data_IF_398279749202
#
_entry.id   IF_398279749202
#
_cell.length_a   1.000
_cell.length_b   1.000
_cell.length_c   1.000
_cell.angle_alpha   90.00
_cell.angle_beta   90.00
_cell.angle_gamma   90.00
#
_symmetry.space_group_name_H-M   'P 1'
#
loop_
_entity.id
_entity.type
_entity.pdbx_description
1 polymer ?
#
# COMPACT_ATOMS: atom_id res chain seq x y z
N UNK A 1 -13.25 -8.23 16.05
CA UNK A 1 -13.05 -7.76 14.66
C UNK A 1 -14.21 -7.39 14.14
N UNK A 2 -15.21 -8.46 14.32
CA UNK A 2 -16.19 -7.64 13.46
C UNK A 2 -16.87 -6.90 14.47
N UNK A 3 -17.26 -7.05 15.86
CA UNK A 3 -17.81 -6.05 16.62
C UNK A 3 -16.99 -4.69 16.62
N UNK A 4 -15.92 -4.65 16.58
CA UNK A 4 -14.93 -3.53 16.07
C UNK A 4 -15.40 -3.01 14.73
N UNK A 5 -15.43 -3.44 13.72
CA UNK A 5 -15.78 -3.07 12.54
C UNK A 5 -17.60 -2.53 12.42
N UNK A 6 -18.47 -2.95 13.24
CA UNK A 6 -19.94 -3.15 13.54
C UNK A 6 -19.40 -1.76 14.03
N UNK A 7 -18.79 -1.25 15.38
CA UNK A 7 -18.66 -0.18 16.43
C UNK A 7 -17.89 1.16 15.41
N UNK A 8 -17.00 0.92 14.55
CA UNK A 8 -16.45 1.67 14.09
C UNK A 8 -17.54 2.67 12.81
N UNK A 9 -18.28 1.49 11.99
CA UNK A 9 -19.22 1.96 11.16
C UNK A 9 -20.23 3.13 11.91
N UNK A 10 -21.00 2.34 12.55
CA UNK A 10 -22.04 2.66 13.70
C UNK A 10 -21.30 4.52 14.34
N UNK A 11 -20.13 4.70 14.38
CA UNK A 11 -19.54 5.92 15.07
C UNK A 11 -19.27 7.09 13.65
N UNK A 12 -18.84 6.24 12.94
CA UNK A 12 -18.59 7.32 11.46
C UNK A 12 -20.46 7.29 10.92
N UNK A 13 -20.80 6.62 10.94
CA UNK A 13 -22.38 6.72 10.58
C UNK A 13 -23.03 8.24 11.53
N UNK A 14 -22.25 7.96 12.34
CA UNK A 14 -23.03 9.20 13.25
C UNK A 14 -22.37 10.14 13.30
N UNK A 15 -21.17 10.57 12.25
CA UNK A 15 -20.45 11.81 12.40
C UNK A 15 -19.76 12.47 13.55
N UNK A 16 -19.16 10.62 14.16
CA UNK A 16 -18.83 11.31 15.70
C UNK A 16 -16.82 11.86 15.22
N UNK A 17 -16.58 10.83 14.12
CA UNK A 17 -15.48 11.20 14.08
C UNK A 17 -15.17 11.15 12.24
N UNK A 18 -14.15 11.27 11.74
CA UNK A 18 -13.86 11.30 9.98
C UNK A 18 -14.38 11.83 8.82
N UNK A 19 -14.86 13.42 9.68
CA UNK A 19 -15.15 14.14 9.45
C UNK A 19 -14.69 14.44 7.80
N UNK A 20 -13.38 14.62 7.56
CA UNK A 20 -12.43 14.72 6.40
C UNK A 20 -12.43 13.56 5.56
N UNK A 21 -13.08 13.49 4.47
CA UNK A 21 -13.01 12.56 3.56
C UNK A 21 -13.75 11.39 3.49
N UNK A 22 -14.85 11.94 4.43
CA UNK A 22 -16.22 10.91 4.49
C UNK A 22 -16.84 11.63 2.87
N UNK A 23 -17.43 10.13 2.64
CA UNK A 23 -18.03 8.94 3.31
C UNK A 23 -16.98 8.11 3.10
N UNK A 24 -17.03 7.45 4.48
CA UNK A 24 -16.18 6.19 4.93
C UNK A 24 -17.15 5.31 4.84
N UNK A 25 -16.51 3.73 3.72
CA UNK A 25 -17.76 2.27 4.10
C UNK A 25 -16.53 1.44 4.19
N UNK A 26 -17.33 0.85 5.49
CA UNK A 26 -17.17 -0.12 6.31
C UNK A 26 -17.08 -1.56 5.30
N UNK A 27 -16.63 -2.55 4.68
CA UNK A 27 -16.92 -3.27 4.22
C UNK A 27 -16.90 -4.62 4.61
N UNK A 28 -17.79 -5.62 4.39
CA UNK A 28 -16.75 -7.20 4.74
C UNK A 28 -15.31 -7.78 4.36
N UNK A 29 -15.33 -6.94 3.33
CA UNK A 29 -13.80 -7.14 2.39
C UNK A 29 -12.64 -6.48 3.55
N UNK A 30 -13.45 -5.28 3.76
CA UNK A 30 -11.80 -5.14 5.09
C UNK A 30 -11.59 -6.22 6.53
N UNK A 31 -12.53 -7.03 6.37
CA UNK A 31 -12.54 -7.78 7.93
C UNK A 31 -11.96 -8.87 6.95
N UNK A 32 -12.18 -9.25 6.11
CA UNK A 32 -11.18 -10.61 5.00
C UNK A 32 -9.88 -9.92 4.87
N UNK A 33 -9.70 -9.22 4.47
CA UNK A 33 -8.34 -8.32 4.26
C UNK A 33 -7.44 -8.39 6.09
N UNK A 34 -8.32 -8.22 6.90
CA UNK A 34 -7.86 -7.88 7.99
C UNK A 34 -7.25 -9.80 8.52
N UNK A 35 -7.95 -10.49 8.30
CA UNK A 35 -7.35 -11.78 8.90
C UNK A 35 -6.47 -12.31 7.92
N UNK A 36 -6.52 -12.11 6.41
CA UNK A 36 -5.69 -12.33 5.68
C UNK A 36 -3.94 -11.49 6.21
N UNK A 37 -4.15 -10.54 6.02
CA UNK A 37 -3.05 -9.40 6.54
C UNK A 37 -2.29 -10.53 8.12
N UNK A 38 -3.26 -10.59 9.29
CA UNK A 38 -3.37 -11.18 10.57
C UNK A 38 -2.71 -12.43 10.06
N UNK A 39 -2.88 -13.35 9.53
CA UNK A 39 -2.73 -14.66 9.03
C UNK A 39 -0.82 -14.98 8.35
N UNK A 40 -0.89 -13.89 7.11
CA UNK A 40 0.59 -13.48 6.87
C UNK A 40 1.22 -12.66 8.01
N UNK A 41 1.06 -11.82 9.00
CA UNK A 41 1.99 -11.36 9.86
C UNK A 41 2.24 -12.95 10.95
N UNK A 42 1.20 -13.45 11.32
CA UNK A 42 1.58 -14.39 12.35
C UNK A 42 2.71 -15.80 11.00
N UNK A 43 2.60 -15.84 9.85
CA UNK A 43 3.42 -16.96 9.47
C UNK A 43 4.61 -16.35 8.81
N UNK A 44 5.03 -14.88 9.14
CA UNK A 44 5.92 -14.48 8.35
C UNK A 44 6.93 -14.28 9.85
N UNK A 45 6.18 -13.76 10.94
CA UNK A 45 7.34 -13.85 12.37
C UNK A 45 7.41 -14.78 13.23
N UNK A 46 7.89 -15.63 12.85
CA UNK A 46 8.02 -17.30 13.56
C UNK A 46 8.53 -17.42 14.66
N UNK A 47 9.55 -16.04 14.85
CA UNK A 47 10.62 -16.34 16.23
C UNK A 47 9.70 -15.61 17.68
N UNK A 48 8.66 -15.47 17.19
CA UNK A 48 8.19 -14.58 18.93
C UNK A 48 7.85 -16.02 20.02
N UNK A 49 8.04 -16.27 20.85
CA UNK A 49 8.28 -17.16 22.42
C UNK A 49 6.79 -17.26 22.13
N UNK A 50 5.69 -16.16 21.72
CA UNK A 50 4.22 -16.79 21.89
C UNK A 50 3.88 -16.83 21.02
N UNK A 51 3.15 -17.50 20.18
CA UNK A 51 2.03 -18.18 19.02
C UNK A 51 0.97 -17.40 18.51
N UNK A 52 1.06 -16.41 19.05
CA UNK A 52 -0.11 -15.18 18.72
C UNK A 52 -0.75 -14.57 17.94
N UNK A 53 -1.89 -14.59 17.37
CA UNK A 53 -2.18 -13.68 16.10
C UNK A 53 -2.21 -11.72 17.18
N UNK A 54 -1.69 -11.51 16.39
CA UNK A 54 -1.39 -10.16 16.39
C UNK A 54 -2.35 -8.76 15.71
N UNK A 55 -3.91 -8.73 15.49
CA UNK A 55 -4.67 -7.94 15.62
C UNK A 55 -4.44 -6.22 15.50
N UNK A 56 -4.11 -6.10 16.68
CA UNK A 56 -3.29 -4.90 16.81
C UNK A 56 -2.07 -4.19 16.28
N UNK A 57 -1.23 -4.88 15.59
CA UNK A 57 -0.39 -4.11 14.94
C UNK A 57 -0.99 -4.08 13.85
N UNK A 58 -1.89 -4.50 12.76
CA UNK A 58 -2.76 -4.31 11.56
C UNK A 58 -3.33 -3.54 11.53
N UNK A 59 -4.33 -3.05 12.72
CA UNK A 59 -5.48 -1.78 12.33
C UNK A 59 -5.10 -1.00 12.16
N UNK A 60 -4.20 -0.29 12.44
CA UNK A 60 -3.46 1.16 11.51
C UNK A 60 -3.41 0.68 10.12
N UNK A 61 -3.14 -0.42 9.95
CA UNK A 61 -3.07 -0.45 8.23
C UNK A 61 -4.25 -0.42 7.84
N UNK A 62 -4.97 -0.96 8.45
CA UNK A 62 -6.27 -0.92 7.48
C UNK A 62 -7.53 -0.20 7.77
N UNK A 63 -7.93 0.95 9.26
CA UNK A 63 -8.45 1.58 9.36
C UNK A 63 -7.44 3.03 9.80
N UNK A 64 -6.86 2.89 10.44
CA UNK A 64 -6.32 4.53 10.50
C UNK A 64 -5.71 4.89 9.47
N UNK A 65 -4.94 4.30 8.89
CA UNK A 65 -3.92 4.71 7.36
C UNK A 65 -5.11 5.55 6.32
N UNK A 66 -6.83 4.94 6.77
CA UNK A 66 -7.17 5.93 6.07
C UNK A 66 -7.79 7.26 6.15
N UNK A 67 -7.56 7.50 8.02
CA UNK A 67 -7.92 8.81 8.59
C UNK A 67 -7.28 9.94 8.13
N UNK A 68 -7.49 10.85 8.14
CA UNK A 68 -7.07 12.04 7.81
C UNK A 68 -6.49 12.69 8.57
N UNK A 69 -7.12 12.69 9.78
CA UNK A 69 -6.66 13.45 11.37
C UNK A 69 -6.12 12.57 12.11
N UNK A 70 -5.26 13.27 12.58
CA UNK A 70 -4.43 12.54 13.68
C UNK A 70 -5.65 11.95 14.78
N UNK A 71 -6.68 12.52 15.51
CA UNK A 71 -7.48 12.65 15.89
C UNK A 71 -8.69 11.41 15.49
N UNK A 72 -8.79 11.53 14.58
CA UNK A 72 -9.67 9.62 13.70
C UNK A 72 -9.11 9.24 14.02
N UNK A 73 -7.30 8.78 13.31
CA UNK A 73 -6.72 8.17 13.90
C UNK A 73 -6.30 7.38 15.10
N UNK A 74 -6.13 8.48 16.40
CA UNK A 74 -6.71 8.29 17.54
C UNK A 74 -7.65 7.80 18.18
N UNK A 75 -8.78 7.94 17.74
CA UNK A 75 -10.33 7.51 17.64
C UNK A 75 -9.91 6.09 17.59
N UNK A 76 -10.00 5.50 16.50
CA UNK A 76 -9.84 4.38 15.66
C UNK A 76 -9.12 3.28 16.81
N UNK A 77 -8.10 3.62 17.97
CA UNK A 77 -7.33 3.13 18.38
C UNK A 77 -7.79 2.80 19.84
N UNK A 78 -8.62 4.12 20.00
CA UNK A 78 -9.53 3.82 21.10
C UNK A 78 -10.30 3.13 21.29
N UNK A 79 -11.35 2.80 19.73
CA UNK A 79 -12.21 1.86 19.39
C UNK A 79 -12.10 0.27 19.80
N UNK A 80 -10.91 0.39 19.37
CA UNK A 80 -9.66 -0.96 19.04
C UNK A 80 -9.59 -1.66 20.53
N UNK A 81 -9.35 -0.37 21.53
CA UNK A 81 -8.72 -1.04 22.92
C UNK A 81 -10.12 -1.13 23.89
N UNK A 82 -11.48 -0.68 23.31
CA UNK A 82 -12.22 -0.78 24.41
C UNK A 82 -12.95 -2.23 23.34
N UNK A 83 -12.58 -2.08 22.28
CA UNK A 83 -14.06 -3.96 21.55
C UNK A 83 -12.45 -5.01 22.24
N UNK A 84 -11.21 -5.19 22.10
CA UNK A 84 -9.94 -6.07 22.10
C UNK A 84 -9.44 -6.03 23.79
N UNK A 85 -9.67 -4.95 24.43
CA UNK A 85 -9.25 -4.84 25.55
C UNK A 85 -7.42 -4.83 25.82
N UNK A 86 -7.40 -4.38 24.78
CA UNK A 86 -5.60 -4.71 24.44
C UNK A 86 -5.58 -3.06 24.09
N UNK A 87 -4.17 -2.44 24.04
CA UNK A 87 -3.96 -1.28 23.68
C UNK A 87 -3.38 -1.41 22.42
N UNK A 88 -3.33 -0.73 21.21
CA UNK A 88 -2.47 -0.61 19.58
C UNK A 88 -1.08 -0.53 20.35
N UNK A 89 -0.49 -1.10 19.88
CA UNK A 89 0.91 -1.71 20.47
C UNK A 89 1.46 -0.98 19.32
N UNK A 90 2.62 -0.19 19.05
CA UNK A 90 3.57 -0.01 18.37
C UNK A 90 4.43 1.02 17.93
N UNK A 91 6.05 0.69 18.31
CA UNK A 91 6.88 2.09 18.03
C UNK A 91 6.95 2.41 16.60
N UNK A 92 7.61 3.39 16.30
CA UNK A 92 7.31 3.72 14.37
C UNK A 92 8.85 2.29 14.08
N UNK A 93 8.40 2.05 13.00
CA UNK A 93 8.80 0.41 12.46
C UNK A 93 10.83 0.97 11.94
N UNK A 94 10.90 0.29 12.69
CA UNK A 94 12.34 0.59 12.51
C UNK A 94 12.79 -0.21 11.13
N UNK A 95 13.63 0.40 9.90
CA UNK A 95 14.52 -0.38 8.70
C UNK A 95 15.62 -1.25 8.89
N UNK A 96 15.49 -2.20 8.60
CA UNK A 96 16.55 -3.10 8.52
C UNK A 96 17.06 -3.56 6.50
N UNK A 97 18.35 -3.78 6.43
CA UNK A 97 18.68 -4.51 5.59
C UNK A 97 19.71 -4.98 4.87
N UNK A 98 18.90 -6.37 4.36
CA UNK A 98 20.00 -7.51 3.72
C UNK A 98 20.34 -7.70 2.88
N UNK A 99 20.95 -8.80 2.06
CA UNK A 99 21.26 -9.20 0.92
C UNK A 99 20.37 -8.95 -0.04
N UNK A 100 19.22 -10.13 0.64
CA UNK A 100 18.03 -10.54 -0.10
C UNK A 100 16.84 -9.87 0.04
N UNK A 101 16.80 -9.16 1.26
CA UNK A 101 15.57 -8.89 2.40
C UNK A 101 15.29 -7.62 2.64
N UNK A 102 14.68 -6.48 2.68
CA UNK A 102 14.53 -5.66 3.22
C UNK A 102 13.36 -5.77 4.45
N UNK A 103 13.33 -5.10 5.43
CA UNK A 103 12.09 -5.01 6.41
C UNK A 103 12.57 -3.79 7.12
N UNK A 104 10.47 -3.65 7.69
CA UNK A 104 10.38 -2.40 7.70
C UNK A 104 9.64 -2.77 9.27
N UNK A 105 9.84 -2.87 10.52
CA UNK A 105 9.87 -3.70 11.19
C UNK A 105 9.10 -5.19 11.20
N UNK A 106 7.79 -5.37 11.48
CA UNK A 106 7.46 -6.60 11.17
C UNK A 106 7.11 -7.30 10.11
N UNK A 107 7.36 -7.07 8.73
CA UNK A 107 7.30 -6.85 7.30
C UNK A 107 8.42 -6.73 6.62
N UNK A 108 8.83 -8.11 5.76
CA UNK A 108 9.80 -7.69 4.75
C UNK A 108 9.45 -7.55 3.17
N UNK A 109 9.85 -7.40 2.56
CA UNK A 109 10.15 -7.29 0.87
C UNK A 109 11.47 -8.31 0.31
N UNK A 110 10.86 -8.78 -0.03
CA UNK A 110 12.16 -9.45 -0.98
C UNK A 110 13.02 -9.07 -2.07
N UNK A 111 14.45 -8.81 -2.43
CA UNK A 111 14.56 -7.97 -3.02
C UNK A 111 15.00 -9.03 -4.77
N UNK A 112 14.76 -8.32 -5.74
CA UNK A 112 15.59 -9.36 -7.21
C UNK A 112 16.60 -8.50 -6.96
N UNK A 113 17.43 -9.75 -7.03
CA UNK A 113 19.19 -9.24 -7.06
C UNK A 113 19.28 -9.60 -8.53
N UNK A 114 18.46 -10.54 -9.21
CA UNK A 114 19.05 -10.35 -11.08
C UNK A 114 18.76 -9.29 -11.48
N UNK A 115 17.80 -8.23 -11.38
CA UNK A 115 17.58 -6.92 -12.09
C UNK A 115 18.28 -6.08 -11.34
N UNK A 116 19.29 -5.45 -12.71
CA UNK A 116 19.40 -4.44 -12.02
C UNK A 116 18.44 -3.21 -12.26
N UNK A 117 18.12 -2.77 -11.19
CA UNK A 117 16.97 -1.94 -11.07
C UNK A 117 17.04 -0.88 -11.95
N UNK A 118 16.54 -0.75 -13.06
CA UNK A 118 15.68 0.31 -14.37
C UNK A 118 14.97 0.90 -13.84
N UNK A 119 14.87 2.38 -13.31
CA UNK A 119 13.79 3.11 -12.92
C UNK A 119 13.84 3.59 -14.58
N UNK A 120 13.20 3.74 -14.92
CA UNK A 120 12.96 4.47 -16.24
C UNK A 120 12.36 5.60 -16.28
N UNK A 121 13.03 6.43 -15.08
CA UNK A 121 12.95 7.95 -14.99
C UNK A 121 14.46 8.07 -14.76
N UNK A 122 15.05 9.13 -15.93
CA UNK A 122 16.20 9.68 -16.17
C UNK A 122 16.84 9.85 -14.77
N UNK A 123 16.69 9.74 -13.60
CA UNK A 123 17.07 10.28 -12.59
C UNK A 123 17.90 9.94 -11.94
N UNK A 124 19.48 9.82 -11.60
CA UNK A 124 20.15 9.28 -10.54
C UNK A 124 20.00 9.91 -9.20
N UNK A 125 18.93 10.53 -9.04
CA UNK A 125 18.81 10.76 -7.63
C UNK A 125 18.42 9.42 -6.77
N UNK A 126 19.55 9.37 -5.66
CA UNK A 126 20.01 8.96 -4.91
C UNK A 126 18.48 8.49 -3.94
N UNK A 127 17.77 7.93 -4.16
CA UNK A 127 16.25 8.25 -3.18
C UNK A 127 16.57 7.89 -2.10
N UNK A 128 16.50 8.55 -1.16
CA UNK A 128 17.34 8.43 0.67
C UNK A 128 15.58 8.33 1.21
N UNK A 129 16.03 7.30 2.09
CA UNK A 129 14.89 6.78 2.96
C UNK A 129 14.83 7.80 4.64
N UNK A 130 13.23 8.69 4.31
CA UNK A 130 13.02 9.51 5.37
C UNK A 130 12.42 8.46 6.60
N UNK A 131 12.65 8.79 7.97
CA UNK A 131 12.01 8.30 8.67
C UNK A 131 10.87 8.42 8.99
N UNK A 132 10.02 9.75 8.83
CA UNK A 132 8.75 9.51 8.39
C UNK A 132 8.10 9.09 7.51
N UNK A 133 8.88 8.35 6.45
CA UNK A 133 8.11 7.87 5.79
C UNK A 133 7.91 6.22 6.15
N UNK A 134 8.60 5.66 7.08
CA UNK A 134 8.69 4.30 7.68
C UNK A 134 7.77 3.74 7.88
N UNK A 135 6.49 4.24 8.16
CA UNK A 135 4.89 3.43 8.58
C UNK A 135 4.22 3.88 6.95
N UNK A 136 4.59 4.47 6.37
CA UNK A 136 4.09 4.13 5.08
C UNK A 136 4.62 3.20 3.93
N UNK A 137 5.95 2.97 4.29
CA UNK A 137 6.91 2.00 3.60
C UNK A 137 6.50 0.87 4.23
N UNK A 138 6.30 0.94 5.42
CA UNK A 138 5.74 -0.91 6.46
C UNK A 138 4.30 -1.43 5.47
N UNK A 139 3.12 -0.27 5.93
CA UNK A 139 2.09 -0.55 5.39
C UNK A 139 1.90 -0.58 3.63
N UNK A 140 2.84 -0.10 2.85
CA UNK A 140 2.89 -0.62 1.69
C UNK A 140 3.55 -2.07 0.99
N UNK A 141 4.53 -2.15 2.05
CA UNK A 141 5.06 -3.69 2.22
C UNK A 141 4.01 -4.39 2.18
N UNK A 142 3.15 -4.58 3.40
CA UNK A 142 1.94 -5.30 3.79
C UNK A 142 1.23 -5.68 1.97
N UNK A 143 0.73 -4.41 1.27
CA UNK A 143 0.29 -4.27 0.30
C UNK A 143 0.89 -5.53 -0.38
N UNK A 144 2.17 -4.87 -0.79
CA UNK A 144 2.66 -5.24 -1.87
C UNK A 144 2.75 -6.93 -1.65
N UNK A 145 3.22 -7.59 -0.36
CA UNK A 145 3.39 -8.91 0.05
C UNK A 145 1.91 -10.03 -0.25
N UNK A 146 0.50 -9.05 0.28
CA UNK A 146 -0.27 -9.40 -0.17
C UNK A 146 -0.93 -9.40 -1.53
N UNK A 147 -0.44 -9.02 -2.41
CA UNK A 147 -1.26 -8.65 -3.55
C UNK A 147 -2.29 -7.46 -3.99
N UNK A 148 -2.09 -6.69 -2.48
CA UNK A 148 -3.33 -5.61 -2.68
C UNK A 148 -3.17 -4.36 -3.55
N UNK A 149 -3.89 -4.14 -4.44
CA UNK A 149 -3.72 -2.37 -4.80
C UNK A 149 -4.01 -1.79 -3.61
N UNK A 150 -3.00 -0.46 -3.49
CA UNK A 150 -2.42 0.22 -2.60
C UNK A 150 -2.81 1.92 -3.22
N UNK A 151 -3.38 2.86 -2.86
CA UNK A 151 -3.70 4.23 -3.11
C UNK A 151 -3.17 5.36 -2.14
N UNK A 152 -2.00 5.77 -2.56
CA UNK A 152 -1.62 7.29 -1.87
C UNK A 152 -2.41 8.48 -1.89
N UNK A 153 -3.04 8.80 -0.71
CA UNK A 153 -3.50 10.12 -0.35
C UNK A 153 -2.54 11.12 0.05
N UNK A 154 -2.66 12.86 -0.60
CA UNK A 154 -2.11 13.14 0.37
C UNK A 154 -1.73 14.62 -0.23
N UNK A 155 -1.56 15.49 0.35
CA UNK A 155 -1.48 17.47 0.07
C UNK A 155 -0.20 16.94 -1.45
N UNK A 156 0.16 17.52 -2.31
CA UNK A 156 0.59 17.71 -3.07
C UNK A 156 2.55 17.89 -2.98
N UNK A 157 3.27 17.36 -2.90
CA UNK A 157 4.42 17.61 -2.60
C UNK A 157 4.99 16.40 -1.62
N UNK A 158 4.06 15.95 -0.69
CA UNK A 158 4.47 14.84 0.72
C UNK A 158 5.22 14.19 0.25
N UNK A 159 5.63 13.85 -0.70
CA UNK A 159 6.50 12.69 -1.33
C UNK A 159 5.43 11.35 -1.36
N UNK A 160 4.42 11.47 -2.05
CA UNK A 160 3.84 10.09 -2.54
C UNK A 160 4.64 9.14 -2.98
N UNK A 161 5.15 9.60 -4.43
CA UNK A 161 5.93 9.71 -5.89
C UNK A 161 6.96 9.10 -5.36
N UNK A 162 7.68 9.53 -3.98
CA UNK A 162 8.89 9.33 -3.73
C UNK A 162 8.46 7.87 -2.77
N UNK A 163 8.36 7.77 -1.93
CA UNK A 163 7.64 6.56 -1.33
C UNK A 163 7.88 5.17 -1.71
N UNK A 164 7.30 5.32 -3.08
CA UNK A 164 6.77 4.28 -4.24
C UNK A 164 7.97 4.01 -4.80
N UNK A 165 8.90 4.78 -5.20
CA UNK A 165 10.17 5.11 -5.40
C UNK A 165 11.12 4.55 -5.00
N UNK A 166 11.48 5.01 -3.71
CA UNK A 166 12.01 4.25 -2.69
C UNK A 166 11.52 2.87 -2.25
N UNK A 167 10.32 2.76 -1.99
CA UNK A 167 10.35 0.92 -1.74
C UNK A 167 11.06 0.35 -2.93
N UNK A 168 10.17 0.44 -4.60
CA UNK A 168 10.68 -0.07 -5.23
C UNK A 168 12.41 -0.40 -5.53
N UNK A 169 13.55 0.91 -5.25
CA UNK A 169 14.24 0.39 -5.67
C UNK A 169 15.18 -0.46 -4.28
N UNK A 170 14.40 -0.32 -3.24
CA UNK A 170 14.89 -0.89 -2.02
C UNK A 170 14.33 -2.49 -2.16
N UNK A 171 13.75 -2.81 -3.00
CA UNK A 171 13.40 -4.07 -3.80
C UNK A 171 14.01 -4.74 -4.27
N UNK A 172 14.70 -3.97 -5.44
CA UNK A 172 15.39 -3.63 -6.54
C UNK A 172 14.35 -4.24 -7.66
N UNK A 173 13.26 -3.99 -7.97
CA UNK A 173 12.23 -4.04 -8.86
C UNK A 173 12.13 -2.39 -9.68
N UNK A 174 11.70 -2.94 -11.06
CA UNK A 174 11.47 -1.86 -11.68
C UNK A 174 10.18 -1.16 -11.91
N UNK A 175 9.63 0.06 -11.04
CA UNK A 175 8.76 0.94 -11.21
C UNK A 175 8.48 1.55 -12.46
N UNK A 176 7.28 1.17 -13.38
CA UNK A 176 6.75 2.07 -14.11
C UNK A 176 5.85 3.22 -13.86
N UNK A 177 5.95 4.47 -14.56
CA UNK A 177 4.85 5.27 -13.92
C UNK A 177 4.11 5.65 -15.19
N UNK A 178 3.20 5.51 -14.90
CA UNK A 178 2.07 5.60 -16.05
C UNK A 178 1.05 7.48 -15.39
N UNK A 179 1.07 8.42 -15.96
CA UNK A 179 0.99 9.27 -15.89
C UNK A 179 -0.91 9.44 -16.23
N UNK A 180 -1.77 9.36 -15.43
CA UNK A 180 -3.12 9.65 -15.98
C UNK A 180 -3.79 10.78 -15.96
N UNK A 181 -4.14 11.40 -16.56
CA UNK A 181 -4.77 12.47 -16.91
C UNK A 181 -6.28 12.27 -17.12
N UNK A 182 -6.91 13.46 -17.67
CA UNK A 182 -8.78 13.38 -17.86
C UNK A 182 -9.28 13.51 -19.59
N UNK A 183 -7.71 13.62 -20.25
CA UNK A 183 -8.25 13.33 -21.49
C UNK A 183 -7.60 11.89 -21.56
N UNK A 184 -7.32 10.64 -20.94
CA UNK A 184 -7.10 9.51 -21.32
C UNK A 184 -8.63 8.73 -21.02
N UNK A 185 -8.46 7.90 -22.12
CA UNK A 185 -9.13 6.45 -22.30
C UNK A 185 -8.76 5.48 -22.19
N UNK A 186 -9.79 4.60 -22.28
CA UNK A 186 -9.60 2.76 -22.37
C UNK A 186 -8.53 2.37 -23.08
N UNK A 187 -8.51 2.81 -24.59
CA UNK A 187 -7.25 2.27 -25.47
C UNK A 187 -6.12 2.71 -25.34
N UNK A 188 -6.04 3.94 -24.19
CA UNK A 188 -4.40 4.35 -24.17
C UNK A 188 -4.37 2.85 -23.04
N UNK A 189 -4.99 2.88 -22.25
CA UNK A 189 -4.63 1.20 -21.24
C UNK A 189 -4.39 0.42 -21.93
N UNK A 190 -5.57 -0.27 -22.59
CA UNK A 190 -5.59 -1.52 -23.38
C UNK A 190 -4.82 -1.67 -24.30
N UNK A 191 -4.25 -0.75 -25.27
CA UNK A 191 -3.85 -0.23 -26.58
C UNK A 191 -4.50 -0.22 -27.63
N UNK A 192 -4.44 0.36 -28.86
CA UNK A 192 -5.13 0.41 -30.03
C UNK A 192 -4.63 -0.46 -30.84
N UNK A 193 -5.63 -0.71 -31.69
CA UNK A 193 -5.39 -1.60 -32.85
C UNK A 193 -4.27 -0.51 -33.90
N UNK A 194 -3.61 -0.76 -34.55
CA UNK A 194 -3.19 0.43 -35.50
C UNK A 194 -2.72 -0.67 -36.89
N UNK A 195 -3.21 -0.59 -37.37
CA UNK A 195 -3.55 -1.24 -39.16
C UNK A 195 -2.08 -1.12 -39.84
N UNK A 196 -1.21 -2.13 -39.72
CA UNK A 196 0.07 -1.55 -40.79
C UNK A 196 -0.18 -1.65 -42.10
N UNK A 197 0.03 -1.03 -42.98
CA UNK A 197 0.08 -0.93 -44.67
C UNK A 197 0.83 -2.65 -44.96
N UNK A 198 0.09 -2.90 -45.32
CA UNK A 198 0.43 -4.64 -45.77
C UNK A 198 -0.41 -5.65 -45.18
N UNK A 199 -1.63 -5.71 -44.86
CA UNK A 199 -2.12 -6.70 -44.19
C UNK A 199 -2.14 -7.30 -42.90
N UNK A 200 -1.32 -6.97 -42.09
CA UNK A 200 -0.68 -7.31 -40.94
C UNK A 200 -0.98 -6.18 -39.85
N UNK A 201 -1.88 -7.30 -39.12
CA UNK A 201 -2.36 -6.73 -37.66
C UNK A 201 -1.34 -6.05 -36.49
N UNK A 202 -1.14 -5.01 -36.39
CA UNK A 202 -0.09 -5.11 -35.23
C UNK A 202 -0.90 -4.37 -34.23
N UNK A 203 -0.89 -5.37 -32.99
CA UNK A 203 -1.79 -5.05 -32.19
C UNK A 203 -0.40 -4.58 -31.24
N UNK A 204 -1.14 -3.17 -31.15
CA UNK A 204 0.08 -2.42 -29.49
C UNK A 204 0.00 -3.34 -28.11
N UNK A 205 0.79 -4.27 -27.98
CA UNK A 205 0.21 -5.38 -26.81
C UNK A 205 1.36 -4.59 -25.89
N UNK A 206 0.67 -4.39 -24.39
CA UNK A 206 1.32 -3.89 -23.27
C UNK A 206 1.74 -4.88 -22.64
N UNK A 207 1.01 -6.29 -23.15
CA UNK A 207 1.62 -7.52 -22.60
C UNK A 207 2.94 -7.81 -23.02
N UNK A 208 3.64 -7.09 -24.05
CA UNK A 208 5.01 -7.62 -24.76
C UNK A 208 6.09 -6.25 -24.13
N UNK A 209 5.57 -6.06 -23.34
CA UNK A 209 6.87 -5.48 -22.45
C UNK A 209 7.06 -6.32 -21.70
N UNK A 210 8.50 -6.91 -20.91
CA UNK A 210 9.06 -7.42 -20.14
C UNK A 210 8.17 -8.46 -19.17
N UNK A 211 7.16 -9.38 -19.03
CA UNK A 211 6.16 -9.79 -17.97
C UNK A 211 6.47 -8.92 -16.62
N UNK A 212 5.59 -7.74 -16.31
CA UNK A 212 5.21 -7.14 -15.43
C UNK A 212 4.05 -7.94 -14.69
N UNK A 213 4.77 -8.77 -13.43
CA UNK A 213 4.01 -9.76 -12.63
C UNK A 213 3.07 -8.11 -11.95
N UNK A 214 1.73 -8.45 -12.48
CA UNK A 214 0.57 -7.64 -12.44
C UNK A 214 -0.26 -7.35 -11.20
N UNK A 215 0.41 -8.04 -10.24
CA UNK A 215 0.30 -8.15 -9.00
C UNK A 215 0.53 -6.71 -8.13
N UNK A 216 1.15 -6.02 -8.01
CA UNK A 216 1.71 -4.99 -7.61
C UNK A 216 1.51 -3.58 -7.91
N UNK A 217 0.25 -3.82 -8.09
CA UNK A 217 0.07 -2.01 -8.75
C UNK A 217 -0.17 -1.17 -7.67
N UNK A 218 0.82 -0.12 -7.11
CA UNK A 218 0.70 1.32 -6.14
C UNK A 218 -0.04 2.32 -6.95
N UNK A 219 -0.96 2.25 -7.06
CA UNK A 219 -1.80 3.76 -8.24
C UNK A 219 -1.69 4.99 -7.32
N UNK A 220 -0.62 5.87 -7.52
CA UNK A 220 -0.05 7.27 -7.07
C UNK A 220 -1.42 8.21 -7.76
N UNK A 221 -2.53 7.99 -7.51
CA UNK A 221 -3.34 9.28 -8.29
C UNK A 221 -3.67 10.43 -7.60
N UNK A 222 -3.05 11.10 -8.44
CA UNK A 222 -2.74 12.69 -8.26
C UNK A 222 -4.43 13.03 -8.55
N UNK A 223 -5.24 13.00 -7.46
CA UNK A 223 -6.12 14.17 -7.79
C UNK A 223 -5.76 15.54 -6.91
N UNK A 224 -5.37 16.68 -7.83
CA UNK A 224 -5.52 18.27 -7.20
C UNK A 224 -6.90 18.09 -7.09
N UNK A 225 -7.14 19.50 -6.12
CA UNK A 225 -8.35 19.74 -5.81
C UNK A 225 -8.87 20.70 -7.00
#
# INVERSE_FOLDING_TARGET
MIDFNVLVEEELAGHKFGNKGAPWECNLRDLTRWCEATIFHYNSNRTEKNREYRPEALVNLLYGDRMRTLFDKDRVKEIFASVFGRKVTGTEPIMYLNRDRVYFGDVFVDKNVNVKPRVQCADKTKSLVLRSQLSVLRSLSYCVNLGWMSILVGTSGCGKSSVVKTLANLAGRTLKTFPVTSAMDTTDILGGFEQVSGGRIGVFDITKLPRVDFHKFVDVLRMSP
#
